data_IF_906375089160
#
_entry.id   IF_906375089160
#
_cell.length_a   1.000
_cell.length_b   1.000
_cell.length_c   1.000
_cell.angle_alpha   90.00
_cell.angle_beta   90.00
_cell.angle_gamma   90.00
#
_symmetry.space_group_name_H-M   'P 1'
#
loop_
_entity.id
_entity.type
_entity.pdbx_description
1 polymer ?
#
# COMPACT_ATOMS: atom_id res chain seq x y z
N UNK A 1 -9.27 1.53 11.53
CA UNK A 1 -10.73 0.66 11.40
C UNK A 1 -11.46 2.27 10.76
N UNK A 2 -11.11 3.24 9.66
CA UNK A 2 -11.41 4.56 9.48
C UNK A 2 -11.11 4.72 8.11
N UNK A 3 -11.28 3.82 7.04
CA UNK A 3 -10.58 4.02 5.71
C UNK A 3 -11.73 4.09 4.74
N UNK A 4 -12.77 4.09 5.38
CA UNK A 4 -14.11 4.41 4.27
C UNK A 4 -14.40 5.94 3.95
N UNK A 5 -14.17 7.00 4.95
CA UNK A 5 -14.14 8.01 4.94
C UNK A 5 -13.34 9.08 3.98
N UNK A 6 -12.04 7.94 3.87
CA UNK A 6 -10.50 8.93 3.13
C UNK A 6 -10.79 9.24 1.73
N UNK A 7 -11.33 7.69 1.68
CA UNK A 7 -11.25 7.52 -0.20
C UNK A 7 -12.00 8.28 -0.90
N UNK A 8 -13.61 8.31 -0.17
CA UNK A 8 -14.54 9.19 -0.92
C UNK A 8 -14.19 10.62 -1.17
N UNK A 9 -13.32 11.32 0.50
CA UNK A 9 -12.95 12.76 0.45
C UNK A 9 -11.67 12.84 -0.90
N UNK A 10 -10.81 11.79 -1.34
CA UNK A 10 -9.83 11.82 -2.28
C UNK A 10 -10.80 12.42 -3.61
N UNK A 11 -11.67 11.10 -3.85
CA UNK A 11 -12.47 11.68 -4.92
C UNK A 11 -13.12 12.52 -4.70
N UNK A 12 -14.01 12.70 -4.19
CA UNK A 12 -14.39 14.23 -4.10
C UNK A 12 -14.10 15.33 -4.40
N UNK A 13 -12.65 15.65 -3.84
CA UNK A 13 -11.87 16.46 -4.03
C UNK A 13 -10.98 16.70 -5.45
N UNK A 14 -10.89 15.83 -6.17
CA UNK A 14 -11.04 15.67 -7.95
C UNK A 14 -12.37 15.65 -8.35
N UNK A 15 -13.37 15.64 -7.97
CA UNK A 15 -14.43 15.86 -8.64
C UNK A 15 -14.94 17.54 -8.17
N UNK A 16 -14.58 18.01 -6.93
CA UNK A 16 -15.03 19.69 -6.69
C UNK A 16 -14.43 20.70 -7.97
N UNK A 17 -12.94 20.23 -8.53
CA UNK A 17 -12.26 20.79 -9.42
C UNK A 17 -12.75 20.54 -11.08
N UNK A 18 -13.73 19.80 -10.68
CA UNK A 18 -14.51 20.08 -12.81
C UNK A 18 -15.96 20.70 -12.39
N UNK A 19 -15.97 20.76 -13.12
CA UNK A 19 -17.08 21.94 -13.47
C UNK A 19 -18.86 21.28 -13.36
N UNK A 20 -18.84 20.10 -13.58
CA UNK A 20 -19.68 19.51 -13.18
C UNK A 20 -19.86 18.01 -12.27
N UNK A 21 -20.07 18.58 -11.08
CA UNK A 21 -19.06 17.77 -9.96
C UNK A 21 -20.13 15.95 -9.91
N UNK A 22 -21.56 16.40 -10.30
CA UNK A 22 -22.34 14.82 -10.22
C UNK A 22 -21.90 14.04 -11.43
N UNK A 23 -21.51 14.41 -12.42
CA UNK A 23 -21.54 13.58 -13.57
C UNK A 23 -19.92 12.82 -13.24
N UNK A 24 -18.80 14.03 -13.09
CA UNK A 24 -17.43 13.38 -12.58
C UNK A 24 -17.91 12.31 -11.69
N UNK A 25 -18.85 12.33 -10.55
CA UNK A 25 -18.93 11.68 -9.27
C UNK A 25 -19.28 10.00 -9.71
N UNK A 26 -20.46 10.02 -10.86
CA UNK A 26 -20.94 8.89 -11.32
C UNK A 26 -19.64 8.43 -12.10
N UNK A 27 -19.44 8.94 -13.19
CA UNK A 27 -18.00 8.41 -13.69
C UNK A 27 -16.52 7.73 -12.69
N UNK A 28 -16.15 8.55 -11.38
CA UNK A 28 -15.57 8.00 -10.37
C UNK A 28 -15.92 6.63 -10.00
N UNK A 29 -16.67 6.31 -9.76
CA UNK A 29 -18.23 5.36 -8.71
C UNK A 29 -17.69 4.28 -10.03
N UNK A 30 -17.60 4.09 -11.30
CA UNK A 30 -18.14 3.71 -12.06
C UNK A 30 -16.68 2.85 -12.28
N UNK A 31 -15.65 3.58 -12.60
CA UNK A 31 -14.12 3.59 -12.67
C UNK A 31 -12.88 2.97 -11.11
N UNK A 32 -13.75 3.34 -10.32
CA UNK A 32 -12.75 3.15 -8.99
C UNK A 32 -13.38 1.88 -8.11
N UNK A 33 -12.29 0.83 -7.72
CA UNK A 33 -13.54 -0.28 -7.34
C UNK A 33 -13.51 0.48 -5.73
N UNK A 34 -14.33 -0.79 -5.24
CA UNK A 34 -14.69 -0.16 -3.71
C UNK A 34 -13.82 0.14 -2.73
N UNK A 35 -13.78 0.77 -2.08
CA UNK A 35 -12.62 0.72 -0.89
C UNK A 35 -12.39 -0.83 0.42
N UNK A 36 -13.93 -0.93 0.85
CA UNK A 36 -13.91 -2.39 1.43
C UNK A 36 -12.84 -3.56 0.25
N UNK A 37 -12.80 -3.78 -0.82
CA UNK A 37 -12.55 -4.79 -1.88
C UNK A 37 -10.82 -4.61 -1.78
N UNK A 38 -10.50 -2.91 -1.88
CA UNK A 38 -8.82 -3.07 -1.90
C UNK A 38 -8.30 -3.28 -0.59
N UNK A 39 -8.87 -3.21 0.49
CA UNK A 39 -8.67 -3.46 2.34
C UNK A 39 -8.29 -5.26 2.03
N UNK A 40 -9.18 -6.16 1.67
CA UNK A 40 -8.91 -7.49 2.03
C UNK A 40 -7.60 -7.70 1.74
N UNK A 41 -7.00 -7.32 0.98
CA UNK A 41 -5.52 -7.37 0.93
C UNK A 41 -4.76 -7.68 2.20
N UNK A 42 -4.76 -6.41 3.04
CA UNK A 42 -4.01 -5.77 3.93
C UNK A 42 -5.01 -6.63 5.14
N UNK A 43 -6.00 -6.67 5.55
CA UNK A 43 -6.64 -7.45 5.94
C UNK A 43 -6.14 -9.23 6.26
N UNK A 44 -6.22 -9.88 5.16
CA UNK A 44 -5.71 -10.72 4.91
C UNK A 44 -3.93 -11.08 4.96
N UNK A 45 -3.34 -10.24 4.65
CA UNK A 45 -1.88 -10.09 5.05
C UNK A 45 -1.59 -10.01 6.84
N UNK A 46 -2.36 -9.15 7.72
CA UNK A 46 -2.08 -8.82 8.86
C UNK A 46 -2.83 -10.03 10.03
N UNK A 47 -3.82 -10.46 9.18
CA UNK A 47 -4.71 -11.36 10.27
C UNK A 47 -4.82 -12.80 10.12
N UNK A 48 -4.44 -13.16 8.44
CA UNK A 48 -4.87 -14.59 8.31
C UNK A 48 -4.14 -15.99 8.57
N UNK A 49 -4.46 -16.89 9.28
CA UNK A 49 -4.12 -18.00 10.02
C UNK A 49 -3.69 -18.67 9.02
N UNK A 50 -3.83 -18.60 7.79
CA UNK A 50 -3.05 -19.20 6.77
C UNK A 50 -1.60 -18.34 6.34
N UNK A 51 -1.16 -17.47 6.66
CA UNK A 51 -0.03 -16.63 6.39
C UNK A 51 0.83 -16.88 7.44
N UNK A 52 0.39 -17.44 8.99
CA UNK A 52 0.80 -17.61 10.08
C UNK A 52 1.34 -19.01 9.69
N UNK A 53 0.45 -20.01 9.16
CA UNK A 53 0.51 -21.71 9.11
C UNK A 53 1.99 -21.85 8.28
N UNK A 54 1.74 -21.13 6.80
CA UNK A 54 2.92 -20.98 5.97
C UNK A 54 3.64 -20.22 5.56
N UNK A 55 4.43 -19.93 6.94
CA UNK A 55 5.26 -18.29 6.49
C UNK A 55 6.69 -18.70 5.36
N UNK A 56 7.01 -20.09 5.01
CA UNK A 56 7.90 -20.04 3.61
C UNK A 56 7.05 -19.70 2.55
N UNK A 57 6.14 -19.91 2.47
CA UNK A 57 5.23 -19.57 1.35
C UNK A 57 4.29 -17.59 1.36
N UNK A 58 4.28 -17.21 2.26
CA UNK A 58 3.71 -16.16 1.95
C UNK A 58 5.17 -15.05 2.97
N UNK A 59 5.90 -15.61 3.51
CA UNK A 59 7.13 -14.41 3.48
C UNK A 59 7.66 -13.69 2.51
N UNK A 60 7.93 -12.53 2.36
CA UNK A 60 8.49 -11.60 1.35
C UNK A 60 7.64 -12.14 -0.06
N UNK A 61 6.38 -11.91 0.07
CA UNK A 61 5.94 -12.69 -1.25
C UNK A 61 4.65 -10.99 -1.17
N UNK A 62 4.72 -11.07 -2.54
CA UNK A 62 3.31 -9.47 -2.65
C UNK A 62 2.26 -10.51 -2.86
N UNK A 63 1.49 -10.02 -2.41
CA UNK A 63 0.03 -10.65 -2.45
C UNK A 63 -1.09 -9.13 -3.42
N UNK A 64 -1.93 -9.99 -4.53
CA UNK A 64 -2.75 -9.35 -5.25
C UNK A 64 -4.57 -9.57 -4.72
N UNK A 65 -5.44 -8.37 -4.38
CA UNK A 65 -6.52 -8.79 -4.11
C UNK A 65 -7.02 -9.71 -5.63
N UNK A 66 -7.66 -10.94 -5.78
CA UNK A 66 -8.21 -11.84 -4.40
C UNK A 66 -6.87 -12.98 -3.61
N UNK A 67 -6.38 -12.79 -2.36
CA UNK A 67 -5.31 -13.74 -2.23
C UNK A 67 -4.19 -14.39 -3.29
N UNK A 68 -4.10 -13.73 -4.16
CA UNK A 68 -3.12 -14.63 -5.00
C UNK A 68 -1.86 -14.06 -5.14
N UNK A 69 -0.79 -14.75 -4.96
CA UNK A 69 0.53 -14.32 -4.77
C UNK A 69 0.99 -14.37 -6.38
N UNK A 70 1.76 -12.88 -6.91
CA UNK A 70 1.84 -12.57 -8.03
C UNK A 70 3.43 -12.56 -7.91
N UNK A 71 4.07 -12.13 -9.23
CA UNK A 71 5.87 -12.04 -9.92
C UNK A 71 5.63 -10.52 -9.18
N UNK A 72 6.63 -10.27 -8.44
CA UNK A 72 6.97 -9.01 -8.37
C UNK A 72 7.40 -8.14 -9.03
N UNK A 73 7.75 -6.97 -8.95
CA UNK A 73 8.64 -5.83 -10.42
C UNK A 73 9.53 -6.24 -10.07
N UNK A 74 10.26 -7.10 -11.34
CA UNK A 74 12.01 -7.21 -11.28
C UNK A 74 12.89 -6.55 -10.70
N UNK A 75 12.65 -4.51 -10.71
CA UNK A 75 12.89 -3.92 -9.54
C UNK A 75 13.12 -4.04 -8.17
N UNK A 76 11.92 -4.70 -7.66
CA UNK A 76 11.60 -5.11 -6.33
C UNK A 76 12.50 -6.58 -5.61
N UNK A 77 12.72 -7.21 -6.90
CA UNK A 77 13.58 -8.09 -6.22
C UNK A 77 15.16 -7.68 -6.16
N UNK A 78 15.79 -6.56 -6.60
CA UNK A 78 16.99 -6.33 -6.54
C UNK A 78 17.61 -5.79 -4.98
N UNK A 79 18.02 -6.61 -4.24
CA UNK A 79 18.20 -6.25 -3.03
C UNK A 79 19.13 -4.87 -3.09
N UNK A 80 20.08 -4.92 -3.80
CA UNK A 80 21.26 -3.77 -3.96
C UNK A 80 20.41 -2.38 -3.71
N UNK A 81 18.68 -2.25 -4.95
CA UNK A 81 18.35 -0.97 -5.17
C UNK A 81 17.47 -0.86 -3.49
N UNK A 82 17.10 -2.09 -2.91
CA UNK A 82 16.59 -1.62 -1.38
C UNK A 82 17.38 -1.52 -0.25
N UNK A 83 18.94 -1.44 -0.37
CA UNK A 83 19.87 -1.07 0.82
C UNK A 83 19.92 0.71 0.13
N UNK A 84 19.79 1.20 -1.11
CA UNK A 84 20.18 2.20 -1.81
C UNK A 84 18.89 2.98 -0.97
N UNK A 85 17.65 2.24 -1.33
CA UNK A 85 16.40 2.90 -0.70
C UNK A 85 16.32 2.77 0.59
N UNK A 86 16.82 2.33 1.16
CA UNK A 86 17.04 2.41 2.70
C UNK A 86 17.78 3.64 3.53
N UNK A 87 19.15 3.70 2.90
CA UNK A 87 20.18 4.27 3.35
C UNK A 87 20.52 5.70 2.88
N UNK A 88 19.87 5.97 1.88
CA UNK A 88 19.09 7.44 1.08
C UNK A 88 18.09 7.97 2.47
N UNK A 89 17.18 7.00 2.60
CA UNK A 89 16.09 7.41 3.52
C UNK A 89 16.35 7.81 4.82
N UNK A 90 18.02 7.17 5.32
CA UNK A 90 18.12 7.25 6.35
C UNK A 90 18.68 8.51 7.02
N UNK A 91 19.39 8.91 5.58
CA UNK A 91 20.37 10.07 5.40
C UNK A 91 19.61 11.07 5.45
N UNK A 92 18.04 11.18 4.65
CA UNK A 92 17.39 12.14 4.65
C UNK A 92 16.56 12.44 5.73
N UNK A 93 16.19 11.59 6.56
CA UNK A 93 15.98 11.98 8.00
C UNK A 93 16.93 12.20 9.03
N UNK A 94 17.73 11.98 8.94
CA UNK A 94 19.04 12.41 9.56
C UNK A 94 19.11 14.22 9.29
N UNK A 95 19.18 14.82 8.48
CA UNK A 95 19.18 15.83 7.11
C UNK A 95 18.05 16.84 8.21
N UNK A 96 16.80 16.54 8.07
CA UNK A 96 15.72 16.62 8.57
C UNK A 96 15.61 16.68 10.95
N UNK A 97 16.64 16.13 11.18
CA UNK A 97 16.47 15.60 13.17
C UNK A 97 15.67 15.09 13.74
N UNK A 98 15.23 14.01 12.31
CA UNK A 98 14.12 13.66 13.08
C UNK A 98 14.40 12.07 13.23
N UNK A 99 15.51 11.33 12.70
CA UNK A 99 16.22 9.74 12.39
C UNK A 99 16.65 9.29 14.57
N UNK A 100 15.84 8.39 14.43
CA UNK A 100 16.56 7.22 15.86
C UNK A 100 16.81 6.27 15.02
N UNK A 101 18.30 6.19 15.12
CA UNK A 101 18.76 4.37 14.55
C UNK A 101 17.91 3.53 15.50
N UNK A 102 17.29 2.47 14.60
CA UNK A 102 16.71 1.41 14.96
C UNK A 102 17.78 0.25 14.66
N UNK A 103 17.68 -1.04 16.07
CA UNK A 103 18.62 -1.99 15.96
C UNK A 103 17.79 -2.95 14.34
N UNK A 104 18.91 -3.18 13.81
CA UNK A 104 18.72 -4.14 12.50
C UNK A 104 18.20 -5.27 12.84
N UNK A 105 16.85 -5.77 12.90
CA UNK A 105 16.14 -6.72 13.06
C UNK A 105 17.00 -8.29 12.24
N UNK A 106 17.32 -9.10 13.21
CA UNK A 106 18.07 -10.56 12.64
C UNK A 106 16.99 -10.99 11.50
#
# INVERSE_FOLDING_TARGET
>A
MHAQHIIIEITQCWAWRTPYPRVAAVLFKLFFIKPDQGAYTSCFAAASPLVKADPDKYKGQYIRPVGRIVAKNPNADKVNLAEELWETTETFLEGLGLYKPTERWP
#
